data_IF_844714625327
#
_entry.id   IF_844714625327
#
_cell.length_a   1.000
_cell.length_b   1.000
_cell.length_c   1.000
_cell.angle_alpha   90.00
_cell.angle_beta   90.00
_cell.angle_gamma   90.00
#
_symmetry.space_group_name_H-M   'P 1'
#
loop_
_entity.id
_entity.type
_entity.pdbx_description
1 polymer ?
#
# COMPACT_ATOMS: atom_id res chain seq x y z
N UNK A 1 19.52 1.73 -7.02
CA UNK A 1 18.48 1.42 -7.36
C UNK A 1 18.28 -0.13 -6.81
N UNK A 2 17.77 -0.12 -5.64
CA UNK A 2 17.94 -1.10 -5.01
C UNK A 2 16.86 -2.29 -5.55
N UNK A 3 17.47 -3.91 -5.91
CA UNK A 3 16.37 -4.60 -6.52
C UNK A 3 14.99 -5.41 -5.60
N UNK A 4 14.23 -5.68 -6.28
CA UNK A 4 12.97 -5.88 -6.01
C UNK A 4 13.16 -6.98 -5.17
N UNK A 5 13.80 -8.22 -5.91
CA UNK A 5 13.87 -9.29 -5.30
C UNK A 5 14.30 -9.55 -4.33
N UNK A 6 15.67 -8.80 -4.19
CA UNK A 6 16.47 -8.67 -2.89
C UNK A 6 15.64 -7.82 -1.55
N UNK A 7 15.21 -7.18 -1.67
CA UNK A 7 13.80 -6.18 -0.94
C UNK A 7 12.86 -7.25 -0.91
N UNK A 8 12.02 -8.14 -1.22
CA UNK A 8 11.22 -9.34 -0.70
C UNK A 8 12.41 -10.09 -0.05
N UNK A 9 13.10 -10.83 -0.42
CA UNK A 9 13.92 -11.69 0.10
C UNK A 9 14.65 -11.26 1.84
N UNK A 10 14.56 -10.00 0.97
CA UNK A 10 15.59 -9.59 3.17
C UNK A 10 13.98 -9.10 4.01
N UNK A 11 12.72 -9.08 3.35
CA UNK A 11 11.64 -8.69 4.16
C UNK A 11 11.30 -10.24 4.76
N UNK A 12 11.29 -11.24 4.02
CA UNK A 12 10.86 -12.07 3.91
C UNK A 12 12.07 -13.22 5.04
N UNK A 13 13.42 -12.97 5.05
CA UNK A 13 13.70 -13.42 6.06
C UNK A 13 13.66 -13.12 7.65
N UNK A 14 13.32 -11.78 7.16
CA UNK A 14 13.30 -11.33 8.77
C UNK A 14 11.58 -11.20 8.83
N UNK A 15 10.74 -12.60 8.31
CA UNK A 15 8.90 -12.02 8.90
C UNK A 15 8.99 -12.87 10.19
N UNK A 16 9.87 -13.19 10.67
CA UNK A 16 9.51 -13.36 12.46
C UNK A 16 9.10 -12.11 13.31
N UNK A 17 10.23 -11.31 12.51
CA UNK A 17 9.72 -9.94 13.71
C UNK A 17 8.75 -9.04 12.89
N UNK A 18 8.28 -9.17 11.60
CA UNK A 18 6.92 -8.58 11.45
C UNK A 18 5.51 -9.27 12.18
N UNK A 19 5.12 -10.55 12.43
CA UNK A 19 4.20 -11.41 13.27
C UNK A 19 4.11 -10.71 14.01
N UNK A 20 3.97 -10.03 14.66
CA UNK A 20 3.73 -9.01 16.07
C UNK A 20 3.85 -7.80 15.56
N UNK A 21 4.30 -7.66 14.79
CA UNK A 21 4.29 -5.34 14.07
C UNK A 21 3.09 -4.94 14.23
N UNK A 22 2.94 -3.24 14.24
CA UNK A 22 2.10 -3.06 14.14
C UNK A 22 1.68 -2.41 12.92
N UNK A 23 0.86 -1.99 12.55
CA UNK A 23 0.17 -1.21 11.18
C UNK A 23 1.17 -0.83 10.20
N UNK A 24 1.69 0.34 11.24
CA UNK A 24 2.93 1.70 10.88
C UNK A 24 4.77 0.77 10.54
N UNK A 25 4.70 0.02 11.36
CA UNK A 25 5.74 -0.97 10.92
C UNK A 25 5.77 -1.63 9.74
N UNK A 26 4.60 -1.94 9.32
CA UNK A 26 4.38 -2.63 8.13
C UNK A 26 4.49 -2.22 7.08
N UNK A 27 3.70 -0.80 6.81
CA UNK A 27 3.98 0.36 6.25
C UNK A 27 5.62 0.93 5.62
N UNK A 28 6.40 1.42 6.79
CA UNK A 28 7.78 1.59 6.84
C UNK A 28 8.85 0.24 6.59
N UNK A 29 8.88 -1.00 6.94
CA UNK A 29 9.72 -2.12 6.94
C UNK A 29 9.10 -3.11 5.55
N UNK A 30 7.85 -2.85 5.27
CA UNK A 30 7.58 -3.76 4.13
C UNK A 30 7.09 -3.02 2.89
N UNK A 31 5.72 -1.90 2.74
CA UNK A 31 5.27 -1.75 1.93
C UNK A 31 6.12 -0.54 1.03
N UNK A 32 6.82 0.25 1.97
CA UNK A 32 7.43 1.77 1.52
C UNK A 32 8.75 0.99 0.67
N UNK A 33 9.36 0.01 1.52
CA UNK A 33 10.95 -0.82 0.54
C UNK A 33 9.94 -1.26 -1.02
N UNK A 34 9.26 -1.46 -0.28
CA UNK A 34 8.55 -2.46 -2.04
C UNK A 34 8.12 -1.23 -2.79
N UNK A 35 7.59 -0.24 -2.63
CA UNK A 35 7.21 0.77 -3.91
C UNK A 35 8.48 1.67 -4.55
N UNK A 36 9.56 2.06 -3.29
CA UNK A 36 11.01 2.46 -3.77
C UNK A 36 11.55 1.27 -4.75
N UNK A 37 11.24 -0.14 -4.52
CA UNK A 37 11.79 -0.82 -5.61
C UNK A 37 11.24 -1.34 -6.67
N UNK A 38 9.87 -0.43 -6.75
CA UNK A 38 9.34 -0.49 -7.81
C UNK A 38 9.58 0.85 -8.94
N UNK A 39 9.91 1.74 -8.08
CA UNK A 39 10.91 3.32 -8.70
C UNK A 39 9.70 4.28 -8.21
N UNK A 40 9.20 4.42 -7.12
CA UNK A 40 8.15 5.27 -6.66
C UNK A 40 8.56 5.99 -5.78
N UNK A 41 9.19 7.93 -5.80
CA UNK A 41 9.70 8.67 -4.89
C UNK A 41 8.94 8.76 -4.37
N UNK A 42 9.38 8.79 -2.72
CA UNK A 42 9.18 9.17 -1.73
C UNK A 42 10.07 10.43 -0.74
N UNK A 43 10.72 10.74 -1.73
CA UNK A 43 11.85 12.03 -0.90
C UNK A 43 12.12 13.07 -1.99
N UNK A 44 11.25 12.93 -3.16
CA UNK A 44 11.03 14.40 -3.87
C UNK A 44 9.55 15.06 -3.74
N UNK A 45 10.65 16.49 -2.81
CA UNK A 45 8.94 16.85 -2.99
C UNK A 45 8.33 17.93 -3.62
N UNK A 46 9.28 18.11 -4.86
CA UNK A 46 8.59 18.81 -5.56
C UNK A 46 7.58 18.15 -6.80
N UNK A 47 7.73 16.85 -6.96
CA UNK A 47 6.96 16.03 -7.70
C UNK A 47 5.95 14.82 -6.45
N UNK A 48 6.07 14.96 -5.24
CA UNK A 48 5.84 13.89 -4.44
C UNK A 48 4.67 12.62 -4.90
N UNK A 49 5.12 11.69 -5.42
CA UNK A 49 5.00 10.56 -5.71
C UNK A 49 4.04 9.50 -4.86
N UNK A 50 4.69 9.90 -3.16
CA UNK A 50 3.62 8.60 -2.11
C UNK A 50 3.32 9.56 -1.42
N UNK A 51 1.79 9.43 -1.06
CA UNK A 51 1.52 10.57 0.02
C UNK A 51 1.05 9.40 1.18
N UNK A 52 1.74 9.49 2.30
CA UNK A 52 1.76 8.97 3.48
C UNK A 52 0.26 9.87 4.22
N UNK A 53 -0.76 8.46 4.96
CA UNK A 53 -1.67 8.95 5.53
C UNK A 53 -3.08 10.06 4.90
N UNK A 54 -3.08 9.82 3.46
CA UNK A 54 -3.94 10.56 2.74
C UNK A 54 -5.58 10.17 3.16
N UNK A 55 -5.97 11.95 3.36
CA UNK A 55 -6.94 12.04 3.67
C UNK A 55 -8.29 11.99 2.10
N UNK A 56 -9.50 10.91 2.55
CA UNK A 56 -10.50 10.32 1.57
C UNK A 56 -11.55 10.77 1.97
N UNK A 57 -12.57 11.03 1.14
CA UNK A 57 -13.82 11.27 1.40
C UNK A 57 -14.45 9.83 2.24
N UNK A 58 -14.48 10.56 3.42
CA UNK A 58 -15.14 9.43 4.86
C UNK A 58 -14.01 8.45 5.95
N UNK A 59 -13.01 8.90 5.19
CA UNK A 59 -11.51 8.41 6.55
C UNK A 59 -10.34 8.90 5.64
N UNK A 60 -9.12 7.74 5.82
CA UNK A 60 -7.90 8.09 5.53
C UNK A 60 -7.37 6.53 4.97
N UNK A 61 -6.83 6.65 4.13
CA UNK A 61 -6.11 5.69 3.58
C UNK A 61 -4.32 5.57 3.86
N UNK A 62 -3.37 4.78 4.42
CA UNK A 62 -2.25 4.57 4.50
C UNK A 62 -1.29 5.32 3.61
N UNK A 63 -1.24 4.72 2.60
CA UNK A 63 -0.81 5.37 1.03
C UNK A 63 -1.61 5.65 0.16
N UNK A 64 -1.70 7.10 0.01
CA UNK A 64 -1.76 7.32 -1.43
C UNK A 64 -1.18 7.44 -3.10
N UNK A 65 -0.68 6.96 -3.77
CA UNK A 65 -0.10 7.14 -5.35
C UNK A 65 -0.20 8.60 -6.22
N UNK A 66 0.73 8.73 -6.60
CA UNK A 66 0.27 9.89 -8.28
C UNK A 66 1.32 9.70 -9.15
N UNK A 67 1.00 9.87 -10.07
CA UNK A 67 1.95 9.68 -11.70
C UNK A 67 1.52 11.25 -12.16
N UNK A 68 2.32 12.23 -11.93
CA UNK A 68 2.05 13.81 -12.29
C UNK A 68 1.17 14.27 -10.83
N UNK A 69 0.01 14.78 -11.63
CA UNK A 69 -0.92 15.25 -10.99
C UNK A 69 -2.41 14.40 -10.17
N UNK A 70 -2.10 13.06 -11.06
CA UNK A 70 -3.67 12.26 -11.07
C UNK A 70 -3.02 11.18 -9.70
N UNK A 71 -4.29 11.26 -8.50
CA UNK A 71 -4.06 10.17 -7.77
C UNK A 71 -4.67 8.73 -8.50
N UNK A 72 -3.22 7.87 -8.18
CA UNK A 72 -3.89 6.57 -9.44
C UNK A 72 -3.76 5.28 -8.38
N UNK A 73 -3.41 5.24 -7.36
CA UNK A 73 -3.51 4.20 -6.17
C UNK A 73 -3.96 4.44 -5.06
N UNK A 74 -4.53 4.02 -4.03
CA UNK A 74 -4.22 3.57 -2.88
C UNK A 74 -4.62 2.39 -2.40
N UNK A 75 -3.39 2.46 -1.27
CA UNK A 75 -2.68 1.43 -0.52
C UNK A 75 -3.68 1.42 0.82
N UNK A 76 -3.87 -0.09 1.62
CA UNK A 76 -4.29 0.09 3.44
C UNK A 76 -3.27 -1.15 3.41
N UNK A 77 -3.01 -1.11 4.65
CA UNK A 77 -2.05 -2.10 5.18
C UNK A 77 -2.66 -2.78 6.28
N UNK A 78 -2.36 -4.13 6.54
CA UNK A 78 -2.51 -4.30 8.11
C UNK A 78 -2.02 -5.24 8.54
N UNK A 79 -1.91 -5.84 9.97
CA UNK A 79 -1.08 -6.14 10.62
C UNK A 79 -0.72 -7.66 9.68
N UNK A 80 0.74 -8.28 9.89
CA UNK A 80 1.32 -9.23 9.08
C UNK A 80 0.64 -10.42 8.90
N UNK A 81 -0.04 -10.69 9.85
CA UNK A 81 -0.97 -12.04 10.17
C UNK A 81 -2.38 -11.96 10.10
N UNK A 82 -2.66 -10.60 9.74
CA UNK A 82 -4.34 -10.14 10.02
C UNK A 82 -5.03 -10.65 8.40
N UNK A 83 -6.10 -11.53 8.44
CA UNK A 83 -6.88 -11.41 7.28
C UNK A 83 -7.36 -10.38 6.41
N UNK A 84 -7.00 -10.70 5.37
CA UNK A 84 -7.29 -9.06 4.34
C UNK A 84 -9.39 -8.98 3.99
N UNK A 85 -9.55 -10.69 4.47
CA UNK A 85 -11.36 -10.82 3.68
C UNK A 85 -11.97 -10.08 4.43
N UNK A 86 -11.58 -9.67 5.63
CA UNK A 86 -12.87 -9.16 6.39
C UNK A 86 -12.52 -7.40 6.38
N UNK A 87 -11.78 -7.04 5.44
CA UNK A 87 -11.29 -5.54 5.75
C UNK A 87 -11.59 -4.73 3.75
N UNK A 88 -12.02 -5.84 2.95
CA UNK A 88 -12.52 -5.76 1.56
C UNK A 88 -13.58 -4.44 1.17
N UNK A 89 -14.70 -4.55 2.12
CA UNK A 89 -15.34 -3.36 1.67
C UNK A 89 -15.13 -1.91 2.01
N UNK A 90 -13.93 -2.03 2.88
CA UNK A 90 -13.19 -0.45 3.56
C UNK A 90 -12.42 -0.02 2.34
N UNK A 91 -11.64 -0.88 1.50
CA UNK A 91 -10.85 -0.28 0.50
C UNK A 91 -11.84 -0.06 -0.92
N UNK A 92 -12.38 -1.06 -1.27
CA UNK A 92 -13.79 -0.95 -2.33
C UNK A 92 -14.23 0.15 -1.98
N UNK A 93 -14.99 0.66 -0.75
CA UNK A 93 -15.66 1.97 -0.42
C UNK A 93 -14.82 3.29 -1.16
N UNK A 94 -13.79 3.42 -0.43
CA UNK A 94 -12.98 4.40 -0.90
C UNK A 94 -12.62 4.30 -2.56
N UNK A 95 -12.47 3.42 -2.70
CA UNK A 95 -12.22 3.12 -4.61
C UNK A 95 -13.04 3.69 -5.24
N UNK A 96 -14.41 3.49 -5.05
CA UNK A 96 -15.64 3.90 -5.10
C UNK A 96 -15.88 5.34 -4.96
N UNK A 97 -15.61 5.95 -4.27
CA UNK A 97 -16.20 7.51 -3.89
C UNK A 97 -14.85 7.96 -4.48
N UNK A 98 -13.65 7.87 -4.75
CA UNK A 98 -12.53 8.51 -5.36
C UNK A 98 -12.86 8.34 -6.80
N UNK A 99 -14.21 7.58 -7.44
CA UNK A 99 -13.97 7.43 -8.81
C UNK A 99 -12.21 6.54 -9.49
N UNK A 100 -12.08 5.76 -8.37
CA UNK A 100 -10.84 4.96 -9.04
C UNK A 100 -10.81 3.55 -9.38
N UNK A 101 -10.33 2.88 -10.26
CA UNK A 101 -10.67 1.55 -10.79
C UNK A 101 -10.32 0.45 -9.90
N UNK A 102 -11.31 -0.71 -9.17
CA UNK A 102 -10.72 -1.30 -8.06
C UNK A 102 -10.45 -3.09 -8.81
N UNK A 103 -9.08 -2.70 -8.26
CA UNK A 103 -8.79 -4.89 -9.53
C UNK A 103 -8.53 -5.32 -8.14
N UNK A 104 -9.38 -6.32 -7.90
CA UNK A 104 -9.67 -7.21 -6.89
C UNK A 104 -9.12 -8.88 -7.78
N UNK A 105 -8.42 -9.70 -6.51
CA UNK A 105 -8.61 -10.95 -7.50
C UNK A 105 -9.66 -11.91 -6.88
N UNK A 106 -11.21 -11.31 -7.21
CA UNK A 106 -12.57 -12.34 -6.63
C UNK A 106 -12.49 -12.40 -8.28
N UNK A 107 -12.37 -13.99 -8.38
CA UNK A 107 -12.57 -14.70 -9.77
C UNK A 107 -14.31 -14.03 -10.06
N UNK A 108 -14.49 -13.50 -11.00
CA UNK A 108 -16.60 -13.34 -11.05
C UNK A 108 -16.47 -15.49 -10.92
N UNK A 109 -17.86 -15.32 -10.12
CA UNK A 109 -18.03 -16.83 -9.85
C UNK A 109 -18.73 -17.81 -11.44
N UNK A 110 -17.75 -19.17 -11.18
CA UNK A 110 -18.09 -20.07 -12.01
C UNK A 110 -18.52 -21.39 -10.31
#
# INVERSE_FOLDING_TARGET
>A
MTDLRNTIAHILEHKQHLAEANEATIQQYVVLPILRALGWDDTNLASIEVLPEYAVTGGQVDYALKVGQKLTLFIECKKWNEPLDKHENQIVTYAVKAGMPIVSEVPPFI
#
